data_IF_949241074860
#
_entry.id   IF_949241074860
#
_cell.length_a   1.000
_cell.length_b   1.000
_cell.length_c   1.000
_cell.angle_alpha   90.00
_cell.angle_beta   90.00
_cell.angle_gamma   90.00
#
_symmetry.space_group_name_H-M   'P 1'
#
loop_
_entity.id
_entity.type
_entity.pdbx_description
1 polymer ?
#
# COMPACT_ATOMS: atom_id res chain seq x y z
N UNK A 1 -54.89 -28.00 -35.83
CA UNK A 1 -54.83 -28.80 -36.52
C UNK A 1 -55.91 -30.06 -36.81
N UNK A 2 -57.07 -29.58 -35.84
CA UNK A 2 -58.45 -30.50 -36.30
C UNK A 2 -58.49 -29.62 -37.76
N UNK A 3 -59.16 -28.47 -37.62
CA UNK A 3 -59.70 -27.96 -39.03
C UNK A 3 -58.59 -28.47 -40.60
N UNK A 4 -57.78 -28.92 -40.38
CA UNK A 4 -56.59 -28.72 -41.71
C UNK A 4 -57.31 -30.91 -41.91
N UNK A 5 -57.11 -31.81 -40.76
CA UNK A 5 -57.92 -32.88 -40.80
C UNK A 5 -59.50 -32.79 -41.59
N UNK A 6 -60.29 -31.99 -40.93
CA UNK A 6 -61.69 -32.08 -41.52
C UNK A 6 -61.32 -31.48 -43.08
N UNK A 7 -60.70 -30.85 -43.50
CA UNK A 7 -60.41 -30.19 -44.86
C UNK A 7 -60.07 -31.08 -45.76
N UNK A 8 -59.40 -31.97 -45.36
CA UNK A 8 -58.51 -32.67 -46.41
C UNK A 8 -60.00 -33.74 -46.74
N UNK A 9 -60.51 -34.45 -45.60
CA UNK A 9 -61.28 -35.59 -45.32
C UNK A 9 -62.78 -35.02 -46.45
N UNK A 10 -63.21 -33.98 -46.12
CA UNK A 10 -63.64 -33.40 -47.50
C UNK A 10 -63.73 -33.28 -48.72
N UNK A 11 -62.66 -33.08 -49.29
CA UNK A 11 -61.91 -32.90 -50.14
C UNK A 11 -61.69 -34.30 -50.76
N UNK A 12 -61.19 -35.34 -50.22
CA UNK A 12 -61.23 -36.85 -50.75
C UNK A 12 -62.72 -37.42 -50.82
N UNK A 13 -63.76 -37.15 -50.22
CA UNK A 13 -64.84 -37.23 -50.47
C UNK A 13 -65.78 -36.87 -51.40
N UNK A 14 -65.32 -35.89 -51.48
CA UNK A 14 -65.48 -35.25 -52.92
C UNK A 14 -65.15 -35.45 -54.51
N UNK A 15 -64.05 -36.11 -54.14
CA UNK A 15 -63.27 -36.48 -55.44
C UNK A 15 -63.49 -37.80 -55.72
N UNK A 16 -63.54 -38.68 -54.50
CA UNK A 16 -64.44 -40.15 -54.75
C UNK A 16 -66.16 -40.62 -55.24
N UNK A 17 -66.87 -39.61 -54.66
CA UNK A 17 -67.82 -39.16 -55.38
C UNK A 17 -68.80 -39.52 -56.75
N UNK A 18 -67.78 -38.65 -57.30
CA UNK A 18 -67.78 -38.48 -58.73
C UNK A 18 -66.94 -39.14 -59.91
N UNK A 19 -67.25 -40.36 -59.91
CA UNK A 19 -66.77 -41.50 -61.38
C UNK A 19 -67.34 -41.20 -62.15
N UNK A 20 -66.92 -40.94 -63.37
CA UNK A 20 -67.02 -41.03 -64.86
C UNK A 20 -68.38 -40.32 -65.32
N UNK A 21 -68.30 -39.01 -65.59
CA UNK A 21 -68.83 -38.86 -66.78
C UNK A 21 -68.13 -37.35 -67.89
N UNK A 22 -67.73 -37.67 -68.95
CA UNK A 22 -67.78 -36.67 -70.26
C UNK A 22 -68.14 -35.48 -70.35
N UNK A 23 -67.98 -34.16 -69.82
CA UNK A 23 -68.36 -33.03 -70.15
C UNK A 23 -67.14 -31.76 -69.66
N UNK A 24 -66.81 -31.21 -70.95
CA UNK A 24 -65.96 -30.06 -70.88
C UNK A 24 -66.44 -28.76 -69.95
N UNK A 25 -65.05 -28.24 -69.86
CA UNK A 25 -64.39 -26.86 -69.15
C UNK A 25 -65.14 -26.22 -68.43
N UNK A 26 -66.28 -26.14 -67.81
CA UNK A 26 -67.07 -25.45 -67.20
C UNK A 26 -67.07 -26.21 -65.22
N UNK A 27 -66.73 -27.24 -64.69
CA UNK A 27 -66.01 -27.99 -64.16
C UNK A 27 -64.92 -27.59 -63.09
N UNK A 28 -63.65 -27.15 -64.06
CA UNK A 28 -62.70 -26.38 -63.58
C UNK A 28 -63.00 -24.68 -62.88
N UNK A 29 -63.39 -24.24 -63.50
CA UNK A 29 -64.34 -23.16 -63.05
C UNK A 29 -64.83 -22.16 -61.85
N UNK A 30 -65.95 -23.54 -61.53
CA UNK A 30 -66.23 -23.35 -60.53
C UNK A 30 -65.91 -23.85 -59.67
N UNK A 31 -64.76 -24.81 -59.52
CA UNK A 31 -63.94 -25.42 -58.72
C UNK A 31 -63.19 -24.33 -57.84
N UNK A 32 -62.12 -23.81 -58.97
CA UNK A 32 -61.81 -22.61 -59.06
C UNK A 32 -62.35 -21.47 -58.08
N UNK A 33 -63.28 -21.09 -58.39
CA UNK A 33 -64.57 -20.08 -57.66
C UNK A 33 -64.69 -20.66 -56.18
N UNK A 34 -64.85 -21.75 -56.33
CA UNK A 34 -64.95 -22.26 -54.73
C UNK A 34 -63.88 -22.77 -53.76
N UNK A 35 -62.58 -22.18 -54.56
CA UNK A 35 -61.49 -22.38 -52.89
C UNK A 35 -61.11 -20.95 -53.14
N UNK A 36 -61.31 -19.75 -54.35
CA UNK A 36 -60.79 -18.55 -53.82
C UNK A 36 -62.49 -17.78 -53.12
N UNK A 37 -63.39 -18.49 -52.56
CA UNK A 37 -64.43 -18.04 -51.47
C UNK A 37 -64.14 -18.63 -50.21
N UNK A 38 -63.47 -20.04 -50.25
CA UNK A 38 -62.99 -20.38 -49.27
C UNK A 38 -61.34 -19.34 -48.32
N UNK A 39 -60.95 -19.20 -49.44
CA UNK A 39 -59.42 -18.58 -49.40
C UNK A 39 -60.07 -16.93 -48.92
N UNK A 40 -61.68 -16.52 -49.36
CA UNK A 40 -62.02 -15.26 -49.03
C UNK A 40 -63.05 -14.94 -48.28
N UNK A 41 -62.98 -15.62 -47.06
CA UNK A 41 -63.64 -15.22 -46.14
C UNK A 41 -63.12 -14.73 -44.74
N UNK A 42 -62.89 -13.73 -44.72
CA UNK A 42 -62.39 -13.01 -43.77
C UNK A 42 -62.24 -13.07 -42.31
N UNK A 43 -61.42 -13.49 -41.01
CA UNK A 43 -61.17 -12.67 -39.92
C UNK A 43 -59.66 -13.14 -39.34
N UNK A 44 -58.76 -12.29 -39.34
CA UNK A 44 -58.99 -11.14 -38.35
C UNK A 44 -58.01 -10.24 -39.27
N UNK A 45 -57.62 -8.70 -39.53
CA UNK A 45 -56.61 -7.78 -39.49
C UNK A 45 -56.62 -7.51 -38.32
N UNK A 46 -57.42 -7.71 -37.32
CA UNK A 46 -56.97 -7.13 -36.27
C UNK A 46 -55.87 -8.24 -35.13
N UNK A 47 -56.40 -10.03 -35.39
CA UNK A 47 -55.38 -10.84 -35.09
C UNK A 47 -53.68 -10.45 -35.33
N UNK A 48 -53.76 -10.02 -36.40
CA UNK A 48 -52.46 -9.92 -37.60
C UNK A 48 -52.37 -8.84 -36.79
N UNK A 49 -52.67 -7.75 -36.60
CA UNK A 49 -52.10 -6.51 -35.68
C UNK A 49 -51.60 -6.68 -34.22
N UNK A 50 -52.55 -7.40 -33.77
CA UNK A 50 -52.71 -7.98 -32.31
C UNK A 50 -50.91 -8.67 -32.08
N UNK A 51 -50.89 -9.72 -33.18
CA UNK A 51 -49.88 -10.41 -32.98
C UNK A 51 -48.67 -10.20 -33.67
N UNK A 52 -48.94 -8.85 -34.66
CA UNK A 52 -47.13 -7.80 -34.87
C UNK A 52 -46.82 -6.98 -33.55
N UNK A 53 -47.88 -6.32 -33.00
CA UNK A 53 -47.65 -5.79 -31.89
C UNK A 53 -46.77 -6.36 -30.68
N UNK A 54 -47.35 -7.68 -30.50
CA UNK A 54 -46.84 -8.41 -29.36
C UNK A 54 -45.06 -9.08 -30.01
N UNK A 55 -45.50 -9.39 -31.27
CA UNK A 55 -43.82 -9.82 -31.78
C UNK A 55 -42.51 -8.24 -31.20
N UNK A 56 -43.38 -7.19 -32.03
CA UNK A 56 -42.22 -5.74 -31.88
C UNK A 56 -42.29 -5.87 -30.34
N UNK A 57 -43.02 -6.30 -29.30
CA UNK A 57 -42.81 -6.16 -27.61
C UNK A 57 -41.37 -6.99 -27.72
N UNK A 58 -41.67 -8.19 -28.39
CA UNK A 58 -40.63 -9.37 -27.66
C UNK A 58 -39.54 -8.88 -28.33
N UNK A 59 -39.49 -8.43 -29.63
CA UNK A 59 -38.01 -7.66 -30.40
C UNK A 59 -37.52 -6.43 -29.54
N UNK A 60 -38.41 -5.33 -29.16
CA UNK A 60 -38.15 -4.87 -28.18
C UNK A 60 -37.67 -5.03 -26.62
N UNK A 61 -38.00 -6.04 -26.50
CA UNK A 61 -37.56 -6.38 -25.32
C UNK A 61 -36.27 -7.39 -25.04
N UNK A 62 -36.25 -8.28 -26.31
CA UNK A 62 -34.96 -9.03 -26.75
C UNK A 62 -33.67 -8.13 -26.75
N UNK A 63 -33.91 -6.86 -27.40
CA UNK A 63 -32.82 -5.79 -27.50
C UNK A 63 -32.18 -5.03 -26.70
N UNK A 64 -33.24 -4.80 -25.50
CA UNK A 64 -33.29 -4.47 -24.38
C UNK A 64 -32.43 -5.48 -23.66
N UNK A 65 -32.43 -6.56 -23.66
CA UNK A 65 -32.17 -7.70 -22.91
C UNK A 65 -30.09 -7.68 -23.32
N UNK A 66 -30.42 -7.84 -25.02
CA UNK A 66 -28.98 -7.73 -25.26
C UNK A 66 -28.15 -7.04 -24.90
N UNK A 67 -28.46 -5.24 -25.01
CA UNK A 67 -28.07 -4.46 -24.56
C UNK A 67 -27.30 -4.43 -23.29
N UNK A 68 -28.11 -5.36 -21.77
CA UNK A 68 -28.07 -5.26 -20.73
C UNK A 68 -27.00 -6.42 -20.55
N UNK A 69 -26.92 -7.78 -21.74
CA UNK A 69 -25.68 -8.82 -21.54
C UNK A 69 -24.54 -8.73 -22.48
N UNK A 70 -24.60 -7.08 -22.94
CA UNK A 70 -23.33 -6.73 -23.69
C UNK A 70 -22.66 -5.56 -22.28
N UNK A 71 -23.48 -5.03 -21.46
CA UNK A 71 -23.22 -4.64 -20.53
C UNK A 71 -22.26 -5.06 -19.51
N UNK A 72 -22.83 -6.11 -19.16
CA UNK A 72 -22.61 -7.14 -18.58
C UNK A 72 -21.21 -7.51 -18.70
N UNK A 73 -20.91 -8.20 -20.01
CA UNK A 73 -19.74 -8.59 -20.61
C UNK A 73 -18.71 -7.56 -20.28
N UNK A 74 -18.98 -6.61 -20.84
CA UNK A 74 -18.08 -4.96 -20.75
C UNK A 74 -17.63 -4.87 -19.26
N UNK A 75 -18.52 -4.96 -18.33
CA UNK A 75 -18.17 -5.01 -16.77
C UNK A 75 -17.22 -6.27 -16.23
N UNK A 76 -17.62 -7.30 -16.66
CA UNK A 76 -16.93 -8.30 -16.23
C UNK A 76 -15.29 -8.54 -16.93
N UNK A 77 -15.69 -8.23 -18.24
CA UNK A 77 -14.02 -7.93 -18.70
C UNK A 77 -12.95 -6.62 -17.94
N UNK A 78 -13.61 -5.50 -17.51
CA UNK A 78 -13.43 -4.49 -16.48
C UNK A 78 -12.97 -5.46 -15.42
N UNK A 79 -13.66 -5.90 -14.96
CA UNK A 79 -13.15 -6.21 -13.41
C UNK A 79 -12.37 -7.18 -13.43
N UNK A 80 -11.96 -8.14 -14.35
CA UNK A 80 -11.30 -8.84 -14.50
C UNK A 80 -9.91 -8.29 -14.60
N UNK A 81 -9.80 -7.61 -15.57
CA UNK A 81 -8.38 -6.50 -15.79
C UNK A 81 -7.54 -5.96 -14.35
N UNK A 82 -8.91 -5.39 -13.28
CA UNK A 82 -8.60 -4.98 -12.30
C UNK A 82 -8.68 -6.18 -11.36
N UNK A 83 -8.58 -7.44 -11.21
CA UNK A 83 -8.06 -8.20 -10.69
C UNK A 83 -6.78 -8.65 -11.03
N UNK A 84 -6.67 -8.98 -12.31
CA UNK A 84 -5.15 -9.12 -12.71
C UNK A 84 -4.28 -8.12 -12.13
N UNK A 85 -4.48 -6.60 -12.58
CA UNK A 85 -3.79 -5.45 -11.70
C UNK A 85 -3.93 -5.79 -10.14
N UNK A 86 -4.15 -5.91 -9.43
CA UNK A 86 -4.39 -6.32 -7.90
C UNK A 86 -3.65 -7.36 -7.52
N UNK A 87 -3.69 -8.62 -8.50
CA UNK A 87 -2.83 -9.59 -8.62
C UNK A 87 -1.18 -9.48 -8.50
N UNK A 88 -0.67 -8.83 -9.49
CA UNK A 88 0.18 -8.57 -9.56
C UNK A 88 0.69 -7.08 -8.40
N UNK A 89 0.10 -6.10 -7.93
CA UNK A 89 0.38 -5.87 -7.16
C UNK A 89 0.40 -6.03 -5.64
N UNK A 90 -0.27 -7.14 -5.31
CA UNK A 90 -0.09 -7.91 -4.14
C UNK A 90 1.12 -8.87 -4.13
N UNK A 91 1.90 -9.26 -5.48
CA UNK A 91 3.15 -10.07 -5.45
C UNK A 91 4.41 -8.93 -5.25
N UNK A 92 3.99 -7.77 -5.72
CA UNK A 92 5.33 -6.35 -5.68
C UNK A 92 5.10 -6.78 -3.67
N UNK A 93 4.05 -6.25 -3.35
CA UNK A 93 4.38 -5.82 -2.11
C UNK A 93 4.70 -7.16 -1.15
N UNK A 94 4.25 -8.02 -1.81
CA UNK A 94 5.05 -10.16 -1.01
C UNK A 94 6.08 -9.66 -0.78
N UNK A 95 6.57 -9.29 -2.28
CA UNK A 95 8.09 -9.56 -2.60
C UNK A 95 8.92 -8.36 -1.12
N UNK A 96 8.42 -7.34 -1.08
CA UNK A 96 8.74 -5.97 -0.45
C UNK A 96 8.83 -6.66 1.13
N UNK A 97 7.82 -6.78 1.46
CA UNK A 97 7.88 -7.70 2.91
C UNK A 97 8.76 -8.78 2.97
N UNK A 98 9.02 -10.16 2.12
CA UNK A 98 10.24 -10.83 2.21
C UNK A 98 11.42 -10.00 2.20
N UNK A 99 11.96 -8.97 1.31
CA UNK A 99 12.81 -8.04 1.45
C UNK A 99 13.09 -7.51 2.90
N UNK A 100 12.34 -6.80 2.99
CA UNK A 100 11.73 -6.08 4.35
C UNK A 100 11.94 -7.38 5.85
N UNK A 101 12.17 -8.39 5.91
CA UNK A 101 11.91 -9.16 6.86
C UNK A 101 13.19 -9.65 6.80
N UNK A 102 14.37 -10.05 5.75
CA UNK A 102 15.39 -10.39 5.76
C UNK A 102 16.13 -9.55 5.90
N UNK A 103 16.14 -8.00 6.29
CA UNK A 103 16.56 -6.66 6.42
C UNK A 103 16.64 -6.85 7.77
N UNK A 104 15.36 -7.20 8.53
CA UNK A 104 15.39 -7.08 9.77
C UNK A 104 16.11 -8.40 10.55
N UNK A 105 16.00 -9.46 10.28
CA UNK A 105 16.79 -10.45 10.88
C UNK A 105 18.23 -10.41 10.43
N UNK A 106 18.72 -9.17 9.70
CA UNK A 106 20.39 -8.98 9.32
C UNK A 106 20.74 -8.10 10.78
N UNK A 107 19.87 -6.76 10.75
CA UNK A 107 19.93 -5.90 11.95
C UNK A 107 20.01 -6.47 12.97
N UNK A 108 18.88 -8.00 13.38
CA UNK A 108 19.27 -8.02 14.68
C UNK A 108 20.52 -8.92 14.94
N UNK A 109 20.81 -9.20 14.02
CA UNK A 109 22.12 -10.41 14.17
C UNK A 109 23.25 -9.44 14.26
N UNK A 110 23.27 -8.47 13.51
CA UNK A 110 24.22 -7.53 13.78
C UNK A 110 24.18 -6.57 15.24
N UNK A 111 23.07 -6.03 15.62
CA UNK A 111 23.02 -5.68 16.95
C UNK A 111 23.68 -6.64 17.90
N UNK A 112 23.00 -8.05 17.91
CA UNK A 112 23.50 -8.88 18.75
C UNK A 112 25.19 -8.83 19.09
N UNK A 113 25.85 -8.72 17.79
CA UNK A 113 27.07 -8.82 17.83
C UNK A 113 27.66 -7.68 18.28
N UNK A 114 27.24 -6.41 18.20
CA UNK A 114 27.94 -5.14 18.24
C UNK A 114 27.54 -5.06 19.91
N UNK A 115 26.61 -5.26 20.49
CA UNK A 115 25.81 -5.48 22.11
C UNK A 115 27.28 -6.59 22.71
N UNK A 116 27.31 -8.05 21.90
CA UNK A 116 28.55 -8.47 22.59
C UNK A 116 30.02 -7.77 22.51
N UNK A 117 30.32 -7.55 21.53
CA UNK A 117 31.83 -6.60 21.01
C UNK A 117 31.33 -5.27 22.35
N UNK A 118 30.78 -4.78 22.62
CA UNK A 118 30.22 -3.31 23.75
C UNK A 118 30.69 -4.04 25.03
N UNK A 119 30.26 -5.23 25.05
CA UNK A 119 30.50 -5.89 26.72
C UNK A 119 32.17 -6.55 26.86
N UNK A 120 33.07 -6.95 26.04
CA UNK A 120 34.00 -7.25 26.05
C UNK A 120 35.01 -5.90 26.09
N UNK A 121 34.95 -5.22 25.46
CA UNK A 121 35.11 -3.76 25.29
C UNK A 121 35.24 -3.01 27.12
N UNK A 122 33.66 -3.41 27.53
CA UNK A 122 34.16 -2.62 28.53
C UNK A 122 34.70 -3.59 29.70
N UNK A 123 34.66 -4.86 29.62
CA UNK A 123 35.60 -6.01 30.64
C UNK A 123 36.85 -5.17 30.20
N UNK A 124 37.18 -4.95 29.13
CA UNK A 124 38.87 -4.95 28.73
C UNK A 124 39.84 -3.40 29.62
N UNK A 125 38.12 -2.50 29.13
CA UNK A 125 39.00 -1.10 29.91
C UNK A 125 38.85 -1.09 31.07
N UNK A 126 37.84 -1.86 31.47
CA UNK A 126 37.43 -1.81 32.97
C UNK A 126 39.28 -2.76 33.82
N UNK A 127 39.52 -4.02 33.49
CA UNK A 127 40.51 -4.42 33.71
C UNK A 127 41.98 -3.13 32.96
N UNK A 128 42.50 -2.25 32.18
CA UNK A 128 43.00 -1.79 32.32
C UNK A 128 43.20 -0.54 33.28
N UNK A 129 42.34 0.11 32.97
CA UNK A 129 42.12 0.73 34.54
C UNK A 129 42.57 0.32 35.92
N UNK A 130 42.35 -0.84 36.12
CA UNK A 130 42.44 -1.53 37.33
C UNK A 130 44.39 -1.98 37.11
N UNK A 131 45.15 -2.05 35.74
CA UNK A 131 46.33 -2.12 35.24
C UNK A 131 46.90 -0.64 35.98
N UNK A 132 46.55 0.34 35.18
CA UNK A 132 46.53 1.79 35.06
C UNK A 132 47.11 1.65 36.80
N UNK A 133 46.09 2.45 37.21
CA UNK A 133 45.72 2.74 38.77
C UNK A 133 46.98 1.78 40.04
N UNK A 134 47.25 0.65 39.34
CA UNK A 134 48.17 -0.29 39.91
C UNK A 134 50.07 0.02 39.70
N UNK A 135 50.03 0.86 38.82
CA UNK A 135 51.39 0.95 38.16
C UNK A 135 51.64 2.61 38.55
N UNK A 136 50.82 3.14 38.40
CA UNK A 136 50.54 4.78 38.95
C UNK A 136 51.18 4.71 40.76
N UNK A 137 50.60 3.39 41.31
CA UNK A 137 50.76 3.21 42.84
C UNK A 137 51.87 3.27 42.37
N UNK A 138 52.44 1.98 41.74
CA UNK A 138 53.83 1.53 42.29
C UNK A 138 54.98 2.62 41.88
N UNK A 139 54.72 3.50 40.92
CA UNK A 139 55.63 4.76 40.16
C UNK A 139 55.65 5.52 41.47
N UNK A 140 54.46 6.13 42.27
CA UNK A 140 54.89 6.70 43.60
C UNK A 140 55.17 6.25 44.61
N UNK A 141 55.52 4.91 44.75
CA UNK A 141 55.85 4.52 45.91
C UNK A 141 57.45 4.32 45.68
N UNK A 142 58.10 4.51 44.10
CA UNK A 142 59.08 4.52 43.87
C UNK A 142 59.90 5.83 43.65
N UNK A 143 58.77 6.88 43.60
CA UNK A 143 59.32 8.02 43.70
C UNK A 143 59.59 8.68 44.91
N UNK A 144 58.92 8.10 45.76
CA UNK A 144 59.36 8.79 47.48
C UNK A 144 60.23 7.30 47.85
N UNK A 145 60.22 6.83 47.61
CA UNK A 145 61.90 6.07 47.55
C UNK A 145 63.11 6.82 46.89
N UNK A 146 62.93 7.52 45.83
CA UNK A 146 64.07 7.97 45.59
C UNK A 146 64.03 9.52 46.24
N UNK A 147 63.14 9.98 46.87
CA UNK A 147 63.61 11.55 47.63
C UNK A 147 64.01 11.57 49.10
N UNK A 148 64.58 10.68 49.62
CA UNK A 148 65.43 10.64 51.14
C UNK A 148 66.98 10.67 50.68
N UNK A 149 67.27 11.16 49.57
CA UNK A 149 68.39 11.97 49.47
C UNK A 149 68.74 13.09 47.70
N UNK A 150 68.87 14.33 48.61
CA UNK A 150 69.18 15.47 47.94
C UNK A 150 68.27 16.80 48.44
N UNK A 151 68.09 17.19 49.78
CA UNK A 151 67.62 18.13 49.93
C UNK A 151 69.17 19.52 50.15
N UNK A 152 69.53 19.87 48.73
CA UNK A 152 70.38 21.30 49.14
C UNK A 152 69.62 21.98 47.53
N UNK A 153 69.20 23.27 48.02
CA UNK A 153 69.16 24.61 46.77
C UNK A 153 68.51 24.38 45.82
N UNK A 154 67.96 25.34 44.90
CA UNK A 154 67.90 26.83 44.95
C UNK A 154 66.67 27.27 44.28
N UNK A 155 65.91 27.93 45.35
CA UNK A 155 65.77 29.64 44.24
C UNK A 155 65.74 29.78 42.85
N UNK A 156 64.42 29.42 42.01
CA UNK A 156 64.16 30.79 41.37
C UNK A 156 62.91 30.54 40.53
N UNK A 157 61.67 31.60 41.18
CA UNK A 157 60.88 32.94 40.38
C UNK A 157 60.51 32.70 39.02
N UNK A 158 58.98 32.51 39.57
CA UNK A 158 58.06 33.72 37.93
C UNK A 158 57.74 32.57 36.59
N UNK A 159 56.97 32.75 35.90
CA UNK A 159 55.77 33.50 36.21
C UNK A 159 54.68 33.55 35.66
N UNK A 160 53.47 33.97 35.40
CA UNK A 160 52.04 34.07 35.13
C UNK A 160 51.66 34.07 33.81
N UNK A 161 50.75 32.90 33.45
CA UNK A 161 49.82 34.08 32.00
C UNK A 161 48.12 33.24 32.58
N UNK A 162 47.93 34.10 33.28
CA UNK A 162 46.05 34.48 32.95
C UNK A 162 45.54 35.00 31.94
N UNK A 163 44.58 34.17 31.04
CA UNK A 163 43.77 35.18 29.90
C UNK A 163 42.19 34.67 30.32
N UNK A 164 41.96 35.76 31.19
CA UNK A 164 40.77 35.68 31.18
C UNK A 164 40.16 36.37 29.91
N UNK A 165 38.94 35.94 29.29
CA UNK A 165 38.04 37.31 28.91
C UNK A 165 37.12 36.59 29.01
N UNK A 166 35.98 37.54 29.40
CA UNK A 166 34.66 37.71 30.33
C UNK A 166 34.25 37.93 29.00
N UNK A 167 32.71 37.17 29.35
CA UNK A 167 31.36 37.92 29.06
C UNK A 167 30.26 37.05 29.40
N UNK A 168 29.16 37.14 30.36
CA UNK A 168 28.29 37.04 31.00
C UNK A 168 27.17 36.37 30.67
N UNK A 169 26.91 35.17 31.42
CA UNK A 169 25.85 35.09 32.68
C UNK A 169 24.36 35.00 32.31
N UNK A 170 23.87 33.91 31.63
CA UNK A 170 22.46 33.59 32.43
C UNK A 170 22.88 32.29 32.68
N UNK A 171 22.72 31.75 33.77
CA UNK A 171 23.47 30.79 34.49
C UNK A 171 22.22 29.73 35.11
N UNK A 172 22.12 28.77 34.38
CA UNK A 172 20.80 27.87 35.04
C UNK A 172 22.13 26.45 35.04
N UNK A 173 22.03 25.82 36.58
CA UNK A 173 23.30 24.75 36.14
C UNK A 173 22.67 23.76 35.43
N UNK A 174 23.59 23.29 34.21
CA UNK A 174 23.15 22.66 33.11
C UNK A 174 23.69 21.34 33.27
N UNK A 175 23.92 20.54 33.62
CA UNK A 175 24.62 18.71 33.70
C UNK A 175 24.94 18.38 32.82
N UNK A 176 26.43 19.16 31.94
CA UNK A 176 26.60 18.70 30.99
C UNK A 176 26.88 16.90 30.84
N UNK A 177 26.08 16.18 31.44
CA UNK A 177 25.75 14.43 31.84
C UNK A 177 25.03 14.57 30.39
N UNK A 178 24.45 15.54 29.60
CA UNK A 178 23.12 15.53 28.95
C UNK A 178 23.33 16.01 27.60
N UNK A 179 23.63 15.27 26.65
CA UNK A 179 24.81 15.71 25.05
C UNK A 179 24.04 16.03 24.09
N UNK A 180 22.45 16.63 24.02
CA UNK A 180 21.42 17.11 23.33
C UNK A 180 21.22 18.57 23.71
N UNK A 181 21.82 19.27 23.01
CA UNK A 181 21.72 21.00 22.80
C UNK A 181 20.04 21.43 22.23
N UNK A 182 19.48 22.07 23.27
CA UNK A 182 18.18 22.79 23.14
C UNK A 182 18.53 24.40 22.70
N UNK A 183 18.21 24.85 21.13
CA UNK A 183 18.80 26.29 21.43
C UNK A 183 17.27 27.14 21.89
N UNK A 184 17.35 27.87 22.27
CA UNK A 184 15.94 29.39 21.99
C UNK A 184 15.10 29.09 21.12
N UNK A 185 15.50 29.52 20.46
CA UNK A 185 14.70 28.79 18.47
C UNK A 185 13.76 27.76 19.06
N UNK A 186 13.65 27.03 19.75
CA UNK A 186 12.85 25.39 20.26
C UNK A 186 13.17 24.80 19.15
N UNK A 187 14.47 24.24 18.73
CA UNK A 187 14.91 23.04 18.10
C UNK A 187 16.36 22.49 18.94
N UNK A 188 16.14 21.19 19.22
CA UNK A 188 17.30 20.21 19.38
C UNK A 188 18.14 19.91 18.51
N UNK A 189 19.40 19.79 19.09
CA UNK A 189 20.84 19.22 18.22
C UNK A 189 21.00 17.61 18.99
N UNK A 190 21.07 17.00 18.23
CA UNK A 190 22.05 15.63 18.94
C UNK A 190 23.60 15.58 18.29
N UNK A 191 24.23 15.06 19.44
CA UNK A 191 25.88 15.05 18.77
C UNK A 191 25.92 14.26 17.04
N UNK A 192 26.59 14.69 16.44
CA UNK A 192 27.17 14.45 15.15
C UNK A 192 25.78 14.76 14.14
N UNK A 193 24.99 15.55 14.89
CA UNK A 193 23.78 16.34 13.49
C UNK A 193 24.66 17.63 12.68
N UNK A 194 24.32 17.80 11.60
CA UNK A 194 24.84 19.20 10.95
C UNK A 194 25.05 20.06 11.69
N UNK A 195 24.35 20.87 12.75
CA UNK A 195 24.08 22.17 13.22
C UNK A 195 24.74 22.17 14.90
N UNK A 196 25.11 21.16 15.52
CA UNK A 196 25.82 20.44 16.65
C UNK A 196 26.33 21.29 17.08
N UNK A 197 27.59 21.52 16.39
CA UNK A 197 28.96 22.54 17.08
C UNK A 197 28.70 24.00 16.75
N UNK A 198 27.59 24.17 15.93
CA UNK A 198 27.59 25.44 15.58
C UNK A 198 26.35 26.12 16.26
N UNK A 199 26.02 25.55 17.21
CA UNK A 199 24.88 25.95 17.88
C UNK A 199 25.17 26.47 19.02
N UNK A 200 24.92 27.65 19.49
CA UNK A 200 25.87 28.97 20.21
C UNK A 200 24.63 29.34 21.16
N UNK A 201 23.49 29.05 21.03
CA UNK A 201 22.28 29.92 21.82
C UNK A 201 21.91 28.40 22.75
N UNK A 202 22.57 27.93 23.38
CA UNK A 202 21.86 26.57 24.32
C UNK A 202 21.03 26.98 25.69
N UNK A 203 19.66 27.00 25.81
CA UNK A 203 18.66 26.81 26.57
C UNK A 203 18.61 25.94 27.94
N UNK A 204 18.64 24.82 27.16
CA UNK A 204 18.67 23.79 27.96
C UNK A 204 19.33 22.54 27.29
N UNK A 205 19.90 21.41 28.30
CA UNK A 205 20.76 20.66 28.01
C UNK A 205 19.23 19.11 27.84
N UNK A 206 19.12 18.49 27.13
CA UNK A 206 18.49 17.07 27.27
C UNK A 206 18.83 15.42 27.09
N UNK A 207 18.90 14.81 27.55
CA UNK A 207 19.44 13.59 27.73
C UNK A 207 19.15 12.84 26.52
N UNK A 208 17.68 12.55 26.25
CA UNK A 208 16.97 12.15 25.45
C UNK A 208 16.47 12.62 24.65
N UNK A 209 16.25 12.24 23.00
CA UNK A 209 15.22 13.13 22.15
C UNK A 209 14.15 13.10 22.38
N UNK A 210 13.34 12.11 22.85
CA UNK A 210 11.77 12.05 23.68
C UNK A 210 11.58 13.66 24.66
N UNK A 211 12.17 13.33 25.62
CA UNK A 211 12.55 14.67 26.19
C UNK A 211 12.39 15.95 26.34
N UNK A 212 13.41 16.23 25.05
CA UNK A 212 13.32 17.56 24.06
C UNK A 212 11.94 17.76 23.39
N UNK A 213 11.51 16.70 23.11
CA UNK A 213 10.23 16.75 21.87
C UNK A 213 9.01 17.12 23.17
N UNK A 214 8.84 16.36 24.23
CA UNK A 214 7.83 16.75 25.32
C UNK A 214 8.37 18.19 25.98
N UNK A 215 9.07 18.47 26.13
CA UNK A 215 9.61 20.07 26.67
C UNK A 215 9.03 21.23 25.03
N UNK A 216 8.70 20.46 24.13
CA UNK A 216 8.44 21.09 23.18
C UNK A 216 9.25 21.83 21.44
N UNK A 217 10.46 20.99 21.84
CA UNK A 217 11.43 21.20 20.95
C UNK A 217 11.33 20.57 19.38
N UNK A 218 11.21 20.74 18.50
CA UNK A 218 11.26 20.44 17.44
C UNK A 218 13.30 20.11 16.94
N UNK A 219 13.31 18.97 15.93
CA UNK A 219 14.30 18.54 15.20
C UNK A 219 14.49 19.92 14.03
N UNK A 220 15.96 19.82 13.75
CA UNK A 220 16.27 20.89 12.47
C UNK A 220 15.46 20.33 11.24
N UNK A 221 15.29 21.59 10.27
CA UNK A 221 14.45 21.07 9.40
C UNK A 221 16.05 21.22 8.31
N UNK A 222 15.63 19.94 7.24
CA UNK A 222 17.02 19.79 6.06
C UNK A 222 16.98 20.80 4.58
#
# INVERSE_FOLDING_TARGET
MIGLIVGLLLLLIVNLSFGKNSFGIKRSALMICLISVFLGTGCSADKTAILNKQLDKQISTNQKLLDKLNKAETENDTLSEKINSLDDEEKEFQSQNEKLAAKVESLEKENKILSGKNQTLTKENDSLKIAKAKIENELNYMAKESTDYQDETTDSALEDNESVSDDEVIGTDFDDSCGIKGSENGIYHVPGSTYYDRTTHVVQWFCSVEEAEEAGYRAPKR
#
